data_IF_256063987995
#
_entry.id   IF_256063987995
#
_cell.length_a   1.000
_cell.length_b   1.000
_cell.length_c   1.000
_cell.angle_alpha   90.00
_cell.angle_beta   90.00
_cell.angle_gamma   90.00
#
_symmetry.space_group_name_H-M   'P 1'
#
loop_
_entity.id
_entity.type
_entity.pdbx_description
1 polymer ?
#
# COMPACT_ATOMS: atom_id res chain seq x y z
N UNK A 1 -29.71 -41.98 29.17
CA UNK A 1 -29.12 -43.16 29.48
C UNK A 1 -27.42 -43.83 29.62
N UNK A 2 -27.31 -43.93 31.35
CA UNK A 2 -26.12 -44.10 32.00
C UNK A 2 -25.77 -45.31 31.56
N UNK A 3 -24.29 -44.93 31.20
CA UNK A 3 -23.51 -46.96 31.64
C UNK A 3 -22.37 -46.49 32.13
N UNK A 4 -22.37 -46.62 33.35
CA UNK A 4 -20.91 -46.81 33.95
C UNK A 4 -20.12 -48.45 33.32
N UNK A 5 -18.70 -48.37 33.45
CA UNK A 5 -18.32 -49.58 33.53
C UNK A 5 -16.84 -49.82 33.94
N UNK A 6 -17.41 -50.62 34.96
CA UNK A 6 -16.26 -50.50 36.25
C UNK A 6 -15.25 -50.93 36.26
N UNK A 7 -14.34 -50.53 37.26
CA UNK A 7 -12.40 -50.80 37.77
C UNK A 7 -12.25 -52.35 38.12
N UNK A 8 -11.75 -53.31 37.17
CA UNK A 8 -11.35 -54.01 37.57
C UNK A 8 -9.89 -54.04 37.98
N UNK A 9 -9.78 -54.09 39.80
CA UNK A 9 -8.72 -54.17 39.86
C UNK A 9 -7.50 -55.17 40.15
N UNK A 10 -6.61 -55.52 39.68
CA UNK A 10 -5.54 -56.71 39.34
C UNK A 10 -4.54 -56.44 40.09
N UNK A 11 -4.67 -56.93 41.69
CA UNK A 11 -3.39 -56.88 42.66
C UNK A 11 -2.25 -57.73 41.73
N UNK A 12 -1.54 -57.83 41.42
CA UNK A 12 -0.17 -58.67 41.32
C UNK A 12 1.23 -58.32 42.75
N UNK A 13 0.91 -59.08 43.26
CA UNK A 13 2.43 -58.87 44.21
C UNK A 13 3.63 -59.99 43.61
N UNK A 14 4.66 -58.85 43.02
CA UNK A 14 5.57 -59.28 42.65
C UNK A 14 6.82 -59.20 43.45
N UNK A 15 7.77 -60.06 44.07
CA UNK A 15 8.55 -59.87 44.71
C UNK A 15 9.76 -59.42 44.84
N UNK A 16 10.77 -59.16 45.65
CA UNK A 16 11.44 -57.93 45.70
C UNK A 16 12.67 -58.92 45.17
N UNK A 17 13.06 -58.39 43.99
CA UNK A 17 14.17 -58.32 43.14
C UNK A 17 15.00 -57.10 43.42
N UNK A 18 16.58 -57.33 44.07
CA UNK A 18 17.36 -56.34 44.06
C UNK A 18 17.55 -55.64 42.91
N UNK A 19 17.32 -54.48 43.02
CA UNK A 19 17.30 -53.60 41.60
C UNK A 19 18.60 -52.77 42.44
N UNK A 20 20.03 -52.93 42.18
CA UNK A 20 21.44 -52.46 42.32
C UNK A 20 20.47 -51.20 41.40
N UNK A 21 21.22 -50.05 42.27
CA UNK A 21 20.97 -48.51 41.38
C UNK A 21 22.50 -48.55 39.92
N UNK A 22 21.68 -48.50 38.70
CA UNK A 22 22.66 -48.51 37.96
C UNK A 22 23.02 -46.63 37.69
N UNK A 23 24.17 -46.69 37.35
CA UNK A 23 24.33 -45.28 37.32
C UNK A 23 23.25 -44.38 36.95
N UNK A 24 22.44 -43.24 38.04
CA UNK A 24 21.66 -42.22 37.27
C UNK A 24 22.28 -41.64 36.33
N UNK A 25 22.08 -41.31 35.28
CA UNK A 25 22.33 -40.56 33.67
C UNK A 25 21.59 -39.49 34.15
N UNK A 26 22.47 -38.87 34.30
CA UNK A 26 22.01 -37.12 34.83
C UNK A 26 21.96 -36.99 33.26
N UNK A 27 20.60 -36.78 32.70
CA UNK A 27 19.82 -36.01 31.44
C UNK A 27 20.67 -34.55 31.64
N UNK A 28 21.56 -33.43 31.38
CA UNK A 28 21.87 -32.29 31.22
C UNK A 28 21.20 -31.47 29.99
N UNK A 29 20.11 -30.93 30.51
CA UNK A 29 19.62 -30.19 29.19
C UNK A 29 20.15 -28.85 28.81
N UNK A 30 20.48 -28.49 27.64
CA UNK A 30 21.10 -27.65 27.34
C UNK A 30 20.26 -26.61 25.97
N UNK A 31 19.85 -24.98 26.55
CA UNK A 31 19.47 -24.25 26.03
C UNK A 31 19.91 -23.63 25.11
N UNK A 32 19.93 -23.44 23.82
CA UNK A 32 19.99 -22.84 22.41
C UNK A 32 19.43 -21.35 22.66
N UNK A 33 19.69 -20.28 22.97
CA UNK A 33 19.58 -19.07 22.77
C UNK A 33 18.96 -18.57 21.34
N UNK A 34 17.85 -18.67 21.07
CA UNK A 34 17.42 -17.66 19.94
C UNK A 34 17.11 -16.36 19.39
N UNK A 35 17.54 -15.75 18.81
CA UNK A 35 17.46 -14.82 18.29
C UNK A 35 16.34 -14.11 17.12
N UNK A 36 15.61 -13.62 16.98
CA UNK A 36 14.94 -13.33 15.69
C UNK A 36 14.63 -11.64 15.44
N UNK A 37 15.35 -11.07 14.24
CA UNK A 37 15.13 -9.27 14.34
C UNK A 37 13.46 -9.07 13.21
N UNK A 38 12.68 -8.62 13.08
CA UNK A 38 11.62 -8.55 12.59
C UNK A 38 11.78 -7.06 11.70
N UNK A 39 12.42 -7.64 10.40
CA UNK A 39 12.31 -6.40 9.45
C UNK A 39 10.49 -5.77 9.29
N UNK A 40 11.07 -3.94 9.48
CA UNK A 40 10.17 -3.03 9.00
C UNK A 40 9.38 -3.36 7.71
N UNK A 41 8.52 -2.56 7.42
CA UNK A 41 7.68 -2.82 5.67
C UNK A 41 8.68 -1.73 4.73
N UNK A 42 9.09 -1.65 4.04
CA UNK A 42 9.91 -0.56 3.13
C UNK A 42 9.38 -0.91 1.53
N UNK A 43 9.69 0.99 1.20
CA UNK A 43 9.09 0.86 -0.21
C UNK A 43 10.12 1.89 -0.41
N UNK A 44 10.53 1.79 -1.72
CA UNK A 44 11.65 2.85 -2.57
C UNK A 44 10.81 3.66 -3.57
N UNK A 45 10.61 4.67 -3.61
CA UNK A 45 10.24 5.05 -4.95
C UNK A 45 11.47 6.13 -5.59
N UNK A 46 11.62 6.70 -6.88
CA UNK A 46 12.41 7.59 -7.07
C UNK A 46 12.34 8.85 -6.58
N UNK A 47 13.75 9.35 -6.62
CA UNK A 47 13.66 10.90 -5.55
C UNK A 47 13.41 12.12 -6.43
N UNK A 48 13.36 11.56 -7.98
CA UNK A 48 13.13 13.12 -9.46
C UNK A 48 12.07 13.15 -9.55
N UNK A 49 11.26 14.51 -9.09
CA UNK A 49 10.12 14.98 -9.24
C UNK A 49 9.79 14.66 -10.43
N UNK A 50 8.32 14.08 -10.89
CA UNK A 50 7.44 13.62 -11.88
C UNK A 50 7.02 15.41 -12.51
N UNK A 51 7.72 16.00 -13.67
CA UNK A 51 7.15 16.97 -14.82
C UNK A 51 5.91 16.60 -15.46
N UNK A 52 5.27 17.31 -15.28
CA UNK A 52 4.27 17.41 -16.35
C UNK A 52 4.53 18.49 -17.46
N UNK A 53 5.56 19.68 -17.68
CA UNK A 53 5.64 20.50 -18.20
C UNK A 53 4.82 21.65 -18.25
N UNK A 54 4.54 22.52 -19.06
CA UNK A 54 3.62 23.53 -18.77
C UNK A 54 1.95 22.75 -19.75
N UNK A 55 1.11 23.04 -18.68
CA UNK A 55 -0.09 22.64 -19.12
C UNK A 55 -1.34 24.20 -19.29
N UNK A 56 -1.84 24.04 -19.86
CA UNK A 56 -3.41 24.98 -19.96
C UNK A 56 -4.48 23.69 -19.51
N UNK A 57 -5.56 24.75 -19.07
CA UNK A 57 -7.09 24.25 -18.58
C UNK A 57 -7.87 22.89 -19.17
N UNK A 58 -8.40 22.54 -19.47
CA UNK A 58 -9.26 21.68 -19.53
C UNK A 58 -10.38 22.30 -20.04
N UNK A 59 -10.58 22.18 -21.33
CA UNK A 59 -11.36 22.94 -22.02
C UNK A 59 -13.46 22.95 -21.34
N UNK A 60 -14.31 23.60 -21.34
CA UNK A 60 -15.39 22.70 -20.57
C UNK A 60 -16.09 22.64 -21.76
N UNK A 61 -15.65 22.76 -23.19
CA UNK A 61 -16.23 22.80 -24.51
C UNK A 61 -15.83 20.66 -24.86
N UNK A 62 -14.85 20.62 -24.59
CA UNK A 62 -13.67 19.65 -25.53
C UNK A 62 -13.30 18.34 -24.27
N UNK A 63 -14.00 18.69 -22.47
CA UNK A 63 -13.64 17.53 -22.05
C UNK A 63 -12.24 17.65 -22.42
N UNK A 64 -11.59 16.14 -21.48
CA UNK A 64 -10.34 16.11 -20.66
C UNK A 64 -8.94 16.72 -21.28
N UNK A 65 -8.68 17.68 -20.48
CA UNK A 65 -6.94 17.69 -20.68
C UNK A 65 -5.89 16.97 -20.14
N UNK A 66 -5.37 16.16 -20.61
CA UNK A 66 -4.30 15.38 -19.70
C UNK A 66 -2.99 15.78 -19.68
N UNK A 67 -2.12 15.34 -18.81
CA UNK A 67 -0.75 15.22 -19.51
C UNK A 67 -0.33 13.35 -19.04
N UNK A 68 0.82 13.06 -19.53
CA UNK A 68 1.45 12.05 -18.82
C UNK A 68 3.05 12.52 -18.35
N UNK A 69 2.96 12.07 -17.20
CA UNK A 69 4.55 12.11 -17.00
C UNK A 69 5.58 10.92 -17.01
N UNK A 70 6.85 10.76 -17.22
CA UNK A 70 7.72 9.64 -17.09
C UNK A 70 7.27 8.66 -15.92
N UNK A 71 7.41 7.47 -16.77
CA UNK A 71 7.20 6.65 -15.72
C UNK A 71 8.36 6.27 -14.74
N UNK A 72 8.44 5.71 -13.86
CA UNK A 72 8.62 5.51 -12.67
C UNK A 72 8.38 3.97 -11.69
N UNK A 73 9.55 3.60 -10.85
CA UNK A 73 9.10 1.98 -10.10
C UNK A 73 8.95 2.27 -8.93
N UNK A 74 8.32 1.50 -8.02
CA UNK A 74 8.06 1.74 -6.64
C UNK A 74 8.47 0.05 -6.42
N UNK A 75 9.63 -0.09 -5.43
CA UNK A 75 9.89 -1.27 -5.31
C UNK A 75 9.72 -1.61 -3.52
N UNK A 76 9.73 -2.51 -3.48
CA UNK A 76 9.85 -3.55 -2.14
C UNK A 76 11.17 -3.50 -1.68
N UNK A 77 11.51 -2.58 -0.81
CA UNK A 77 12.82 -2.98 -0.34
C UNK A 77 12.92 -4.03 0.97
N UNK A 78 12.23 -4.06 1.38
CA UNK A 78 11.84 -4.91 2.73
C UNK A 78 12.06 -6.62 2.24
N UNK A 79 12.15 -7.28 3.53
CA UNK A 79 12.96 -9.04 3.41
C UNK A 79 11.64 -10.08 2.71
N UNK A 80 10.30 -9.18 3.23
CA UNK A 80 9.38 -10.12 3.04
C UNK A 80 8.33 -9.58 1.99
N UNK A 81 7.22 -9.98 1.46
CA UNK A 81 5.95 -9.67 0.61
C UNK A 81 5.25 -8.62 1.35
N UNK A 82 4.90 -7.61 0.80
CA UNK A 82 4.83 -6.37 1.27
C UNK A 82 3.15 -5.90 0.53
N UNK A 83 2.44 -5.51 1.35
CA UNK A 83 1.11 -4.35 0.26
C UNK A 83 1.66 -3.37 -0.07
N UNK A 84 1.30 -2.74 -0.79
CA UNK A 84 1.77 -1.90 -1.34
C UNK A 84 0.67 -0.65 -1.34
N UNK A 85 0.33 0.22 -1.12
CA UNK A 85 -0.59 1.28 -1.14
C UNK A 85 -0.28 2.82 -1.83
N UNK A 86 -0.90 3.35 -1.99
CA UNK A 86 -0.85 5.55 -2.68
C UNK A 86 -1.70 5.85 -2.13
N UNK A 87 -1.72 7.18 -2.22
CA UNK A 87 -2.35 8.26 -2.04
C UNK A 87 -2.07 9.34 -2.97
N UNK A 88 -2.74 10.46 -2.69
CA UNK A 88 -2.70 11.56 -3.64
C UNK A 88 -2.82 12.73 -2.39
N UNK A 89 -2.69 13.81 -2.45
CA UNK A 89 -2.83 15.24 -2.19
C UNK A 89 -3.26 16.25 -2.81
N UNK A 90 -3.81 17.74 -2.32
CA UNK A 90 -4.22 18.51 -2.47
C UNK A 90 -2.85 19.26 -3.55
N UNK A 91 -2.91 19.72 -5.15
CA UNK A 91 -2.00 20.56 -5.75
C UNK A 91 -2.14 21.85 -4.78
N UNK A 92 -1.13 22.48 -4.77
CA UNK A 92 -0.73 23.99 -4.36
C UNK A 92 0.12 24.88 -5.38
N UNK A 93 -0.12 26.21 -5.07
CA UNK A 93 0.88 27.00 -5.99
C UNK A 93 0.78 28.38 -6.35
N UNK A 94 1.50 29.27 -6.12
CA UNK A 94 1.39 30.50 -5.70
C UNK A 94 0.12 30.51 -4.50
N UNK A 95 -0.88 31.34 -4.97
CA UNK A 95 -2.10 31.71 -3.90
C UNK A 95 -3.14 30.37 -4.32
N UNK A 96 -3.15 29.41 -5.13
CA UNK A 96 -4.17 28.86 -5.83
C UNK A 96 -4.27 27.28 -4.91
N UNK A 97 -5.25 26.68 -5.13
CA UNK A 97 -4.86 25.38 -4.14
C UNK A 97 -6.15 24.47 -5.29
N UNK A 98 -5.59 23.26 -5.77
CA UNK A 98 -7.05 22.49 -6.46
C UNK A 98 -7.09 20.87 -5.84
N UNK A 99 -8.32 20.44 -5.46
CA UNK A 99 -8.62 19.82 -4.86
C UNK A 99 -8.19 18.69 -5.71
N UNK A 100 -7.70 17.76 -5.04
CA UNK A 100 -7.63 16.28 -5.54
C UNK A 100 -9.15 15.48 -6.10
N UNK A 101 -9.48 15.33 -6.81
CA UNK A 101 -10.75 15.03 -7.00
C UNK A 101 -10.96 13.04 -7.49
N UNK A 102 -11.92 12.76 -6.91
CA UNK A 102 -11.97 11.34 -6.44
C UNK A 102 -13.34 10.62 -7.60
N UNK A 103 -13.58 11.61 -8.49
CA UNK A 103 -14.59 11.02 -9.47
C UNK A 103 -13.77 10.56 -10.52
N UNK A 104 -14.48 9.67 -11.36
CA UNK A 104 -13.90 8.84 -12.59
C UNK A 104 -14.39 9.94 -13.96
N UNK A 105 -15.35 10.64 -13.80
CA UNK A 105 -15.59 11.89 -14.93
C UNK A 105 -14.65 12.33 -15.72
N UNK A 106 -14.64 12.04 -17.54
CA UNK A 106 -13.86 12.33 -18.37
C UNK A 106 -13.78 13.91 -18.87
N UNK A 107 -14.54 14.40 -18.47
CA UNK A 107 -14.74 15.91 -18.78
C UNK A 107 -14.80 16.90 -17.25
N UNK A 108 -14.25 18.08 -17.64
CA UNK A 108 -13.95 19.64 -16.68
C UNK A 108 -14.66 18.47 -15.46
N UNK A 109 -14.33 18.24 -14.31
CA UNK A 109 -14.70 17.88 -13.09
C UNK A 109 -16.24 18.45 -12.76
N UNK A 110 -17.56 17.56 -13.33
CA UNK A 110 -18.60 18.19 -12.86
C UNK A 110 -18.98 16.56 -11.74
N UNK A 111 -19.01 17.19 -10.61
CA UNK A 111 -19.60 17.11 -9.42
C UNK A 111 -20.82 16.41 -9.53
N UNK A 112 -21.03 15.10 -10.20
CA UNK A 112 -22.54 14.61 -10.41
C UNK A 112 -23.65 15.29 -11.06
N UNK A 113 -23.38 16.42 -11.76
CA UNK A 113 -24.45 17.75 -11.94
C UNK A 113 -23.60 18.28 -13.06
N UNK A 114 -24.75 19.36 -13.73
CA UNK A 114 -24.35 20.14 -14.78
C UNK A 114 -23.70 21.75 -14.40
N UNK A 115 -22.80 21.53 -12.98
CA UNK A 115 -21.80 22.48 -12.50
C UNK A 115 -20.45 22.36 -12.17
N UNK A 116 -19.78 23.39 -13.08
CA UNK A 116 -18.81 22.70 -13.21
C UNK A 116 -17.88 23.20 -11.64
N UNK A 117 -17.52 22.46 -10.94
CA UNK A 117 -16.91 22.55 -10.24
C UNK A 117 -14.85 22.95 -10.46
N UNK A 118 -14.64 24.14 -10.32
CA UNK A 118 -13.23 24.74 -10.50
C UNK A 118 -12.59 24.51 -9.34
N UNK A 119 -11.47 24.55 -10.23
CA UNK A 119 -9.93 24.10 -8.77
C UNK A 119 -9.89 23.14 -7.98
N UNK A 120 -10.02 21.68 -9.22
CA UNK A 120 -9.92 20.70 -8.98
C UNK A 120 -9.48 19.83 -10.07
N UNK A 121 -8.38 19.06 -9.75
CA UNK A 121 -8.04 18.18 -10.69
C UNK A 121 -7.82 16.91 -10.21
N UNK A 122 -7.49 16.14 -11.18
CA UNK A 122 -7.42 14.20 -11.08
C UNK A 122 -6.35 13.76 -11.33
N UNK A 123 -5.91 12.98 -10.61
CA UNK A 123 -4.17 12.26 -10.54
C UNK A 123 -4.45 10.57 -10.71
N UNK A 124 -3.84 10.52 -11.64
CA UNK A 124 -3.40 8.53 -11.78
C UNK A 124 -2.43 8.10 -11.70
N UNK A 125 -1.80 6.79 -11.21
CA UNK A 125 -0.72 6.13 -11.27
C UNK A 125 -1.52 4.79 -12.11
N UNK A 126 -0.69 4.39 -13.34
CA UNK A 126 -1.33 3.12 -14.04
C UNK A 126 -0.18 2.10 -14.05
N UNK A 127 -0.43 1.03 -13.49
CA UNK A 127 0.22 -0.06 -14.03
C UNK A 127 -0.61 -0.63 -15.39
N UNK A 128 0.77 -0.71 -16.15
CA UNK A 128 0.30 -0.89 -17.64
C UNK A 128 -1.00 -0.78 -18.13
N UNK A 129 -2.12 -1.08 -17.99
CA UNK A 129 -3.33 -0.71 -18.26
C UNK A 129 -4.41 -0.39 -17.62
N UNK A 130 -3.68 -0.74 -16.38
CA UNK A 130 -5.10 -0.79 -15.11
C UNK A 130 -4.74 1.13 -14.46
N UNK A 131 -5.51 1.65 -14.60
CA UNK A 131 -5.39 2.80 -13.37
C UNK A 131 -5.49 2.83 -12.30
N UNK A 132 -5.06 3.44 -11.76
CA UNK A 132 -5.34 3.66 -9.95
C UNK A 132 -5.81 5.19 -9.99
N UNK A 133 -6.57 5.11 -9.90
CA UNK A 133 -7.02 7.08 -9.64
C UNK A 133 -6.84 7.45 -7.47
N UNK A 134 -5.66 8.38 -7.79
CA UNK A 134 -5.40 8.50 -6.08
C UNK A 134 -6.58 9.87 -5.80
N UNK A 135 -6.46 9.48 -4.61
CA UNK A 135 -7.35 10.07 -3.22
C UNK A 135 -6.61 10.64 -2.42
N UNK A 136 -7.23 11.55 -1.94
CA UNK A 136 -6.46 11.83 -0.31
C UNK A 136 -6.03 10.31 0.61
N UNK A 137 -6.98 9.44 0.38
CA UNK A 137 -6.77 7.89 1.39
C UNK A 137 -6.22 7.17 0.26
N UNK A 138 -5.05 6.26 1.81
CA UNK A 138 -4.15 5.30 0.47
C UNK A 138 -5.21 4.20 -0.06
N UNK A 139 -4.61 3.76 -1.29
CA UNK A 139 -5.48 2.62 -2.45
C UNK A 139 -4.19 1.02 -2.59
N UNK A 140 -4.80 0.45 -2.15
CA UNK A 140 -4.15 -0.79 -2.26
C UNK A 140 -3.29 -0.89 -4.23
N UNK A 141 -1.85 -0.83 -4.23
CA UNK A 141 -1.52 -1.42 -5.22
C UNK A 141 -1.30 -2.39 -5.60
N UNK A 142 -1.76 -3.54 -4.73
CA UNK A 142 -1.73 -4.66 -4.65
C UNK A 142 -0.53 -5.39 -3.63
N UNK A 143 0.35 -6.45 -4.10
CA UNK A 143 1.48 -7.08 -3.33
C UNK A 143 2.29 -6.78 -4.06
N UNK A 144 3.75 -6.84 -2.86
CA UNK A 144 4.97 -6.92 -4.35
C UNK A 144 5.73 -7.58 -3.43
N UNK A 145 6.19 -8.75 -3.62
CA UNK A 145 7.45 -9.64 -3.43
C UNK A 145 8.52 -8.89 -2.70
N UNK A 146 9.49 -9.75 -1.93
CA UNK A 146 10.80 -9.00 -1.32
C UNK A 146 11.45 -8.47 -2.72
N UNK A 147 12.41 -7.58 -2.85
CA UNK A 147 13.04 -7.24 -4.10
C UNK A 147 11.98 -6.77 -5.23
N UNK A 148 11.02 -6.91 -5.51
CA UNK A 148 9.96 -6.71 -6.71
C UNK A 148 10.10 -5.44 -6.64
N UNK A 149 9.51 -5.04 -7.99
CA UNK A 149 9.18 -3.61 -8.26
C UNK A 149 8.05 -3.59 -9.03
N UNK A 150 7.08 -2.71 -9.37
CA UNK A 150 5.91 -2.34 -9.81
C UNK A 150 6.35 -0.85 -10.47
N UNK A 151 6.32 -0.91 -12.27
CA UNK A 151 6.51 0.39 -13.25
C UNK A 151 5.02 0.81 -13.29
N UNK A 152 4.81 2.42 -12.99
CA UNK A 152 3.49 3.25 -12.96
C UNK A 152 3.91 4.11 -13.59
N UNK A 153 3.16 4.81 -14.64
CA UNK A 153 2.83 6.02 -15.17
C UNK A 153 1.89 6.55 -14.67
N UNK A 154 2.59 7.94 -14.47
CA UNK A 154 1.64 8.73 -13.92
C UNK A 154 0.82 9.71 -14.89
N UNK A 155 -0.62 10.00 -14.40
CA UNK A 155 -1.30 10.84 -15.49
C UNK A 155 -1.87 11.95 -14.56
N UNK A 156 -1.77 13.14 -14.79
CA UNK A 156 -2.91 14.01 -14.64
C UNK A 156 -3.47 14.55 -15.57
N UNK A 157 -4.79 15.06 -14.86
CA UNK A 157 -5.73 15.51 -15.60
C UNK A 157 -6.31 17.36 -14.78
N UNK A 158 -6.07 17.82 -15.74
CA UNK A 158 -6.02 19.50 -15.74
C UNK A 158 -7.59 20.00 -15.42
N UNK A 159 -7.53 20.88 -14.04
CA UNK A 159 -8.62 21.75 -13.66
C UNK A 159 -9.39 22.14 -15.26
N UNK A 160 -10.76 22.56 -14.94
CA UNK A 160 -11.80 23.55 -15.96
C UNK A 160 -11.04 25.03 -16.16
N UNK A 161 -11.30 25.21 -17.35
CA UNK A 161 -10.72 26.60 -17.60
C UNK A 161 -11.54 27.11 -16.25
N UNK A 162 -11.08 28.28 -15.99
CA UNK A 162 -11.63 29.81 -15.16
C UNK A 162 -11.32 28.98 -13.89
N UNK A 163 -10.57 28.46 -13.42
CA UNK A 163 -10.07 28.01 -12.28
C UNK A 163 -8.65 28.92 -11.93
N UNK A 164 -8.08 28.57 -10.67
CA UNK A 164 -7.50 29.56 -10.12
C UNK A 164 -5.74 29.04 -10.58
N UNK A 165 -5.08 29.58 -10.16
CA UNK A 165 -3.70 29.67 -10.67
C UNK A 165 -2.94 29.37 -12.05
N UNK A 166 -3.63 30.36 -12.85
CA UNK A 166 -3.02 30.63 -14.42
C UNK A 166 -1.67 31.05 -14.09
N UNK A 167 -0.50 30.64 -14.71
CA UNK A 167 0.68 31.12 -14.63
C UNK A 167 1.56 30.90 -13.62
N UNK A 168 0.97 29.83 -12.75
CA UNK A 168 1.65 29.19 -11.24
C UNK A 168 2.19 28.01 -11.84
N UNK A 169 3.44 27.56 -11.39
CA UNK A 169 3.70 26.33 -10.62
C UNK A 169 2.75 25.93 -9.60
N UNK A 170 2.14 24.58 -10.22
CA UNK A 170 1.59 23.78 -9.29
C UNK A 170 2.07 22.59 -8.93
N UNK A 171 2.24 22.59 -7.51
CA UNK A 171 3.02 20.92 -7.02
C UNK A 171 1.90 20.06 -6.08
N UNK A 172 2.36 19.51 -6.14
CA UNK A 172 1.23 17.82 -4.83
C UNK A 172 2.72 16.79 -4.84
N UNK A 173 1.93 15.99 -4.11
CA UNK A 173 2.55 14.81 -3.66
C UNK A 173 2.04 13.47 -4.04
N UNK A 174 2.95 12.63 -4.34
CA UNK A 174 2.18 11.13 -4.11
C UNK A 174 2.69 9.88 -3.22
N UNK A 175 2.10 10.13 -2.21
CA UNK A 175 2.47 9.32 -1.01
C UNK A 175 2.27 7.65 -1.17
N UNK A 176 3.93 6.51 -1.11
CA UNK A 176 3.63 5.15 -1.30
C UNK A 176 3.86 4.90 0.36
N UNK A 177 3.20 3.87 0.52
CA UNK A 177 3.14 2.82 1.67
C UNK A 177 3.12 1.61 1.87
N UNK A 178 3.88 0.93 2.48
CA UNK A 178 4.26 -0.56 2.55
C UNK A 178 3.76 -0.64 3.67
N UNK A 179 3.70 -1.84 4.27
CA UNK A 179 2.96 -2.96 5.02
C UNK A 179 2.48 -4.43 5.50
N UNK A 180 2.36 -4.86 6.11
CA UNK A 180 2.31 -6.54 6.16
C UNK A 180 1.02 -6.87 6.26
#
# INVERSE_FOLDING_TARGET
>A
MKRLIGLTALLLAIGSVGLTAGPAFSQSSGTVPATVTVASPCVTVPSTAIDYGTQGFASTETGERTSTGAAFQVTNCGLSQEFISVAGQDMTGGTATWTLGNNSQTTCFQDGGTTLTLNRYKHEVADGTTPYLLTTTNQSLGVLSASASKTLTPKLYMPCSGSDGVGATMSTAITFTASY
#
